data_IF_103951143608
#
_entry.id   IF_103951143608
#
_cell.length_a   1.000
_cell.length_b   1.000
_cell.length_c   1.000
_cell.angle_alpha   90.00
_cell.angle_beta   90.00
_cell.angle_gamma   90.00
#
_symmetry.space_group_name_H-M   'P 1'
#
loop_
_entity.id
_entity.type
_entity.pdbx_description
1 polymer ?
#
# COMPACT_ATOMS: atom_id res chain seq x y z
N UNK A 1 -33.85 -18.18 -2.93
CA UNK A 1 -34.06 -16.71 -3.34
C UNK A 1 -33.00 -16.09 -4.32
N UNK A 2 -33.30 -15.43 -5.31
CA UNK A 2 -31.63 -15.26 -6.85
C UNK A 2 -31.36 -13.56 -6.04
N UNK A 3 -32.08 -13.63 -5.12
CA UNK A 3 -31.85 -11.42 -4.93
C UNK A 3 -31.90 -11.50 -3.68
N UNK A 4 -30.88 -10.86 -2.73
CA UNK A 4 -31.21 -10.55 -1.37
C UNK A 4 -30.83 -8.95 -1.22
N UNK A 5 -31.52 -8.13 -0.51
CA UNK A 5 -30.99 -6.87 -0.17
C UNK A 5 -29.92 -6.77 1.36
N UNK A 6 -28.70 -5.80 0.99
CA UNK A 6 -27.88 -6.08 2.41
C UNK A 6 -28.00 -4.96 3.05
N UNK A 7 -27.86 -5.24 4.46
CA UNK A 7 -28.04 -3.82 5.65
C UNK A 7 -27.60 -2.63 4.75
N UNK A 8 -26.35 -2.35 4.08
CA UNK A 8 -26.13 -1.13 3.65
C UNK A 8 -27.01 -0.92 2.02
N UNK A 9 -27.84 -1.55 2.24
CA UNK A 9 -28.79 -1.02 0.80
C UNK A 9 -28.50 -1.49 -0.76
N UNK A 10 -27.58 -2.41 -0.46
CA UNK A 10 -27.47 -3.21 -2.17
C UNK A 10 -28.16 -4.58 -2.70
N UNK A 11 -29.24 -4.24 -3.80
CA UNK A 11 -29.62 -5.87 -4.09
C UNK A 11 -28.74 -6.33 -4.61
N UNK A 12 -28.35 -8.19 -4.24
CA UNK A 12 -27.41 -8.85 -4.91
C UNK A 12 -28.40 -9.10 -5.37
N UNK A 13 -28.05 -9.72 -6.73
CA UNK A 13 -28.84 -10.73 -7.56
C UNK A 13 -27.97 -12.33 -8.13
N UNK A 14 -28.40 -13.20 -7.96
CA UNK A 14 -26.97 -14.29 -8.12
C UNK A 14 -27.24 -14.97 -9.59
N UNK A 15 -28.53 -14.63 -10.28
CA UNK A 15 -28.95 -15.06 -11.43
C UNK A 15 -27.71 -14.37 -12.78
N UNK A 16 -27.72 -14.57 -13.91
CA UNK A 16 -27.39 -14.09 -14.97
C UNK A 16 -25.68 -14.93 -15.13
N UNK A 17 -25.14 -14.53 -16.04
CA UNK A 17 -23.73 -15.08 -16.03
C UNK A 17 -23.00 -14.97 -15.08
N UNK A 18 -22.36 -15.98 -14.46
CA UNK A 18 -21.06 -16.16 -13.45
C UNK A 18 -19.57 -15.65 -14.15
N UNK A 19 -18.81 -15.23 -13.88
CA UNK A 19 -17.90 -14.82 -14.37
C UNK A 19 -16.52 -14.78 -12.88
N UNK A 20 -15.30 -15.28 -12.94
CA UNK A 20 -14.79 -16.02 -12.69
C UNK A 20 -13.02 -15.23 -12.94
N UNK A 21 -12.41 -14.63 -11.97
CA UNK A 21 -11.07 -14.43 -11.75
C UNK A 21 -10.36 -14.99 -10.54
N UNK A 22 -9.46 -15.77 -11.08
CA UNK A 22 -9.16 -16.53 -10.52
C UNK A 22 -7.96 -17.15 -11.09
N UNK A 23 -6.60 -17.08 -11.20
CA UNK A 23 -5.94 -15.96 -9.52
C UNK A 23 -6.17 -14.59 -10.21
N UNK A 24 -6.76 -13.97 -9.24
CA UNK A 24 -6.08 -12.20 -8.95
C UNK A 24 -4.90 -11.93 -9.68
N UNK A 25 -4.59 -11.42 -9.79
CA UNK A 25 -2.82 -11.06 -10.30
C UNK A 25 -2.75 -9.45 -9.66
N UNK A 26 -1.26 -9.50 -9.79
CA UNK A 26 -0.66 -7.99 -9.48
C UNK A 26 -1.54 -7.98 -7.68
N UNK A 27 -1.49 -8.22 -7.25
CA UNK A 27 -2.20 -8.05 -5.51
C UNK A 27 -0.89 -9.27 -4.60
N UNK A 28 -0.88 -8.70 -3.43
CA UNK A 28 0.03 -10.29 -2.43
C UNK A 28 -1.16 -11.22 -2.59
N UNK A 29 -0.86 -12.54 -2.22
CA UNK A 29 -1.07 -12.80 -1.77
C UNK A 29 -1.84 -14.22 -2.73
N UNK A 30 -3.33 -14.59 -2.44
CA UNK A 30 -3.99 -15.50 -2.86
C UNK A 30 -5.55 -15.04 -3.17
N UNK A 31 -6.56 -14.59 -4.11
CA UNK A 31 -7.61 -14.06 -4.14
C UNK A 31 -8.26 -14.75 -4.78
N UNK A 32 -9.76 -15.18 -5.08
CA UNK A 32 -10.27 -15.27 -5.87
C UNK A 32 -11.72 -14.64 -5.93
N UNK A 33 -12.52 -14.01 -7.35
CA UNK A 33 -13.42 -12.95 -7.51
C UNK A 33 -14.17 -13.52 -8.46
N UNK A 34 -15.52 -13.57 -7.96
CA UNK A 34 -16.33 -14.27 -8.47
C UNK A 34 -17.42 -13.17 -8.50
N UNK A 35 -18.31 -12.49 -9.92
CA UNK A 35 -19.49 -11.30 -10.12
C UNK A 35 -20.40 -12.76 -10.88
N UNK A 36 -21.64 -12.27 -11.03
CA UNK A 36 -22.95 -12.21 -11.56
C UNK A 36 -23.09 -11.03 -12.32
N UNK A 37 -23.02 -11.31 -13.67
CA UNK A 37 -23.33 -10.13 -14.54
C UNK A 37 -24.64 -10.30 -15.56
N UNK A 38 -25.38 -9.67 -15.61
CA UNK A 38 -26.94 -9.33 -16.29
C UNK A 38 -26.73 -9.44 -17.97
N UNK A 39 -27.39 -9.50 -18.46
CA UNK A 39 -27.69 -9.43 -19.67
C UNK A 39 -27.11 -7.77 -20.61
N UNK A 40 -26.77 -6.67 -19.62
CA UNK A 40 -26.31 -5.90 -19.73
C UNK A 40 -24.98 -5.76 -19.45
N UNK A 41 -24.15 -6.45 -19.08
CA UNK A 41 -22.80 -6.06 -18.86
C UNK A 41 -22.84 -5.95 -17.41
N UNK A 42 -23.61 -5.45 -16.86
CA UNK A 42 -23.69 -4.92 -15.30
C UNK A 42 -23.24 -5.83 -14.14
N UNK A 43 -22.57 -5.77 -13.35
CA UNK A 43 -22.38 -6.78 -12.07
C UNK A 43 -23.10 -6.44 -10.89
N UNK A 44 -24.08 -7.64 -10.97
CA UNK A 44 -25.44 -7.59 -10.01
C UNK A 44 -25.03 -8.32 -8.75
N UNK A 45 -23.75 -9.01 -7.99
CA UNK A 45 -23.37 -9.76 -7.00
C UNK A 45 -21.84 -10.00 -7.42
N UNK A 46 -21.18 -9.89 -6.11
CA UNK A 46 -19.55 -10.21 -6.38
C UNK A 46 -19.19 -10.81 -4.86
N UNK A 47 -18.44 -11.63 -4.99
CA UNK A 47 -17.72 -12.55 -4.15
C UNK A 47 -16.37 -12.65 -3.80
N UNK A 48 -15.61 -12.24 -2.92
CA UNK A 48 -14.31 -12.22 -2.19
C UNK A 48 -14.48 -13.25 -1.48
N UNK A 49 -13.27 -14.11 -2.03
CA UNK A 49 -12.97 -15.32 -1.59
C UNK A 49 -10.84 -15.12 -0.97
N UNK A 50 -10.22 -15.05 0.43
CA UNK A 50 -9.76 -15.36 0.58
C UNK A 50 -8.70 -16.82 0.25
N UNK A 51 -8.37 -17.14 -0.34
CA UNK A 51 -7.59 -18.55 -0.55
C UNK A 51 -6.56 -19.22 0.23
N UNK A 52 -6.10 -17.92 0.88
CA UNK A 52 -4.63 -19.00 1.46
C UNK A 52 -5.13 -18.65 3.21
N UNK A 53 -3.92 -19.46 3.67
CA UNK A 53 -4.24 -19.47 5.76
C UNK A 53 -3.11 -20.09 6.48
N UNK A 54 -2.28 -19.10 6.94
CA UNK A 54 -1.00 -19.97 7.67
C UNK A 54 -1.03 -19.87 9.24
N UNK A 55 -2.17 -19.13 10.35
CA UNK A 55 -2.34 -19.65 11.44
C UNK A 55 -1.67 -19.08 12.30
N UNK A 56 -1.06 -17.76 12.06
CA UNK A 56 0.37 -17.06 12.95
C UNK A 56 -0.39 -16.94 14.14
N UNK A 57 -1.54 -16.56 14.30
CA UNK A 57 -2.33 -16.54 15.88
C UNK A 57 -2.36 -17.73 16.84
N UNK A 58 -2.36 -19.04 16.14
CA UNK A 58 -2.02 -20.20 16.62
C UNK A 58 -0.45 -20.29 17.10
N UNK A 59 0.03 -19.90 15.83
CA UNK A 59 1.40 -20.18 16.32
C UNK A 59 2.45 -19.36 17.34
N UNK A 60 2.20 -18.36 17.68
CA UNK A 60 1.90 -17.24 18.53
C UNK A 60 1.85 -17.79 19.72
N UNK A 61 0.85 -18.77 20.43
CA UNK A 61 0.89 -19.46 21.97
C UNK A 61 1.75 -20.10 22.36
N UNK A 62 1.93 -19.35 23.76
CA UNK A 62 2.95 -19.48 24.29
C UNK A 62 4.36 -19.41 24.19
N UNK A 63 4.28 -18.42 23.00
CA UNK A 63 5.85 -17.42 22.35
C UNK A 63 6.38 -16.48 23.56
N UNK A 64 7.57 -16.29 23.80
CA UNK A 64 7.96 -15.01 24.58
C UNK A 64 7.32 -13.31 23.95
N UNK A 65 6.51 -12.64 24.76
CA UNK A 65 6.15 -11.78 23.85
C UNK A 65 7.17 -10.58 23.11
N UNK A 66 8.70 -10.64 23.83
CA UNK A 66 9.98 -10.14 23.23
C UNK A 66 9.85 -10.45 21.67
N UNK A 67 9.42 -11.90 21.46
CA UNK A 67 9.71 -12.63 19.79
C UNK A 67 8.67 -12.69 19.18
N UNK A 68 7.37 -12.04 19.49
CA UNK A 68 5.94 -11.90 18.29
C UNK A 68 6.40 -11.15 17.67
N UNK A 69 7.10 -10.38 18.17
CA UNK A 69 7.28 -9.72 16.38
C UNK A 69 7.85 -10.22 15.32
N UNK A 70 9.08 -10.47 15.83
CA UNK A 70 9.44 -11.51 14.32
C UNK A 70 8.63 -12.40 13.61
N UNK A 71 7.96 -13.06 14.43
CA UNK A 71 7.22 -13.85 14.00
C UNK A 71 5.81 -13.25 12.73
N UNK A 72 5.12 -12.04 13.50
CA UNK A 72 4.09 -11.44 12.90
C UNK A 72 4.58 -10.76 11.52
N UNK A 73 5.84 -10.29 11.82
CA UNK A 73 6.28 -9.48 10.47
C UNK A 73 6.36 -10.62 9.29
N UNK A 74 6.43 -12.08 9.38
CA UNK A 74 6.20 -12.57 8.17
C UNK A 74 4.82 -12.76 7.95
N UNK A 75 3.81 -12.16 8.52
CA UNK A 75 2.43 -11.95 8.13
C UNK A 75 2.38 -11.41 6.73
N UNK A 76 3.15 -10.30 6.29
CA UNK A 76 3.44 -10.05 4.89
C UNK A 76 4.68 -9.19 4.68
N UNK A 77 5.61 -9.79 3.36
CA UNK A 77 6.72 -9.08 2.75
C UNK A 77 6.17 -7.59 2.07
N UNK A 78 5.11 -7.51 1.68
CA UNK A 78 4.62 -6.20 0.90
C UNK A 78 4.88 -4.98 2.28
N UNK A 79 3.57 -5.27 2.82
CA UNK A 79 3.28 -4.68 3.96
C UNK A 79 4.35 -4.71 5.06
N UNK A 80 5.72 -4.82 5.23
CA UNK A 80 6.83 -5.17 5.60
C UNK A 80 7.36 -4.47 6.92
N UNK A 81 7.04 -4.80 8.47
CA UNK A 81 7.53 -4.29 9.63
C UNK A 81 6.06 -3.45 9.85
N UNK A 82 5.01 -3.16 9.41
CA UNK A 82 3.87 -2.38 9.88
C UNK A 82 3.71 -3.69 11.07
N UNK A 83 3.28 -4.94 10.91
CA UNK A 83 3.27 -6.16 11.75
C UNK A 83 3.87 -6.13 12.95
N UNK A 84 5.22 -5.92 12.66
CA UNK A 84 6.08 -6.19 13.64
C UNK A 84 6.60 -4.60 14.79
N UNK A 85 5.82 -3.97 14.19
CA UNK A 85 5.31 -2.36 14.89
C UNK A 85 4.67 -2.66 15.83
N UNK A 86 3.41 -3.22 15.07
CA UNK A 86 2.25 -3.17 16.23
C UNK A 86 2.26 -4.51 16.54
N UNK A 87 2.90 -5.35 16.72
CA UNK A 87 3.59 -6.24 18.15
C UNK A 87 4.23 -5.94 19.39
N UNK A 88 5.50 -5.02 18.76
CA UNK A 88 6.61 -4.40 19.99
C UNK A 88 5.53 -3.52 20.23
N UNK A 89 4.32 -2.49 20.15
CA UNK A 89 3.49 -1.46 20.75
C UNK A 89 2.53 -2.39 21.48
N UNK A 90 1.82 -3.09 20.85
CA UNK A 90 0.60 -4.03 22.03
C UNK A 90 1.44 -4.89 22.83
N UNK A 91 2.45 -5.49 23.01
CA UNK A 91 3.64 -5.65 24.26
C UNK A 91 3.93 -4.86 24.86
N UNK A 92 4.22 -3.63 24.85
CA UNK A 92 4.92 -2.45 25.01
C UNK A 92 3.59 -1.79 25.93
N UNK A 93 2.21 -1.96 25.53
CA UNK A 93 0.90 -1.02 25.88
C UNK A 93 0.62 -2.56 27.45
N UNK A 94 1.08 -3.74 26.78
CA UNK A 94 0.09 -4.59 27.83
C UNK A 94 1.41 -4.41 29.31
N UNK A 95 2.90 -4.21 28.93
CA UNK A 95 3.62 -4.34 29.92
C UNK A 95 3.72 -2.81 30.47
N UNK A 96 3.16 -1.82 30.10
CA UNK A 96 3.44 -0.59 30.35
C UNK A 96 4.82 0.00 30.52
N UNK A 97 5.22 -0.58 29.13
CA UNK A 97 6.51 0.01 28.55
C UNK A 97 6.85 1.11 28.00
N UNK A 98 7.47 2.39 28.02
CA UNK A 98 7.49 3.47 27.82
C UNK A 98 8.71 3.58 26.96
N UNK A 99 8.38 4.07 25.70
CA UNK A 99 9.86 3.60 24.96
C UNK A 99 10.51 5.04 24.91
N UNK A 100 12.43 4.87 24.88
CA UNK A 100 12.96 6.54 24.69
C UNK A 100 12.10 8.06 23.14
N UNK A 101 12.41 8.50 23.65
CA UNK A 101 11.58 9.74 21.59
C UNK A 101 12.47 8.91 21.07
N UNK A 102 13.82 8.99 20.45
CA UNK A 102 14.44 8.78 19.28
C UNK A 102 13.88 7.21 19.11
N UNK A 103 13.55 6.27 20.07
CA UNK A 103 13.00 5.39 19.71
C UNK A 103 11.70 5.36 18.17
N UNK A 104 10.92 6.13 19.44
CA UNK A 104 9.32 6.81 18.72
C UNK A 104 9.67 7.05 17.19
N UNK A 105 10.94 8.25 16.88
CA UNK A 105 11.27 9.02 16.03
C UNK A 105 11.47 7.92 14.82
N UNK A 106 12.55 6.73 15.09
CA UNK A 106 13.14 5.91 14.54
C UNK A 106 12.12 4.60 13.74
N UNK A 107 10.88 4.63 14.86
CA UNK A 107 9.84 3.59 14.27
C UNK A 107 8.67 4.13 13.32
N UNK A 108 8.78 5.35 13.57
CA UNK A 108 7.66 6.75 12.12
C UNK A 108 8.55 6.51 11.10
N UNK A 109 9.96 6.74 11.21
CA UNK A 109 10.61 7.82 9.89
C UNK A 109 10.57 5.87 9.23
N UNK A 110 10.83 4.73 9.66
CA UNK A 110 10.83 3.49 9.29
C UNK A 110 9.17 3.33 8.52
N UNK A 111 8.37 3.03 9.26
CA UNK A 111 6.76 3.61 8.70
C UNK A 111 6.85 4.39 7.89
N UNK A 112 6.88 5.38 7.76
CA UNK A 112 6.60 6.88 6.42
C UNK A 112 7.63 6.05 5.26
N UNK A 113 8.65 5.67 5.43
CA UNK A 113 9.87 4.92 4.56
C UNK A 113 8.57 3.80 3.61
N UNK A 114 8.52 2.86 4.57
CA UNK A 114 7.44 1.98 3.93
C UNK A 114 6.04 2.21 3.06
N UNK A 115 5.31 3.29 4.17
CA UNK A 115 4.45 3.85 3.00
C UNK A 115 4.83 4.27 1.96
N UNK A 116 6.05 5.04 1.87
CA UNK A 116 6.68 6.02 0.50
C UNK A 116 6.73 4.69 -0.70
N UNK A 117 7.26 3.36 -0.23
CA UNK A 117 7.64 2.49 -0.86
C UNK A 117 6.56 1.61 -1.21
N UNK A 118 5.74 1.22 -0.47
CA UNK A 118 4.85 0.50 -0.80
C UNK A 118 3.48 0.96 -1.91
N UNK A 119 3.25 1.81 -1.55
CA UNK A 119 2.58 3.16 -2.35
C UNK A 119 3.39 3.64 -3.74
N UNK A 120 4.43 3.96 -3.82
CA UNK A 120 4.92 3.87 -4.99
C UNK A 120 5.07 2.35 -5.76
N UNK A 121 5.28 1.31 -5.24
CA UNK A 121 5.08 0.10 -5.98
C UNK A 121 3.77 -0.35 -6.44
N UNK A 122 2.90 -0.08 -5.26
CA UNK A 122 1.57 -0.36 -5.84
C UNK A 122 1.25 0.50 -6.74
N UNK A 123 1.12 1.63 -6.88
CA UNK A 123 0.88 2.63 -7.95
C UNK A 123 1.40 2.04 -9.44
N UNK A 124 2.73 1.81 -9.38
CA UNK A 124 3.34 1.52 -10.39
C UNK A 124 3.17 0.00 -11.03
N UNK A 125 3.49 -0.95 -10.03
CA UNK A 125 3.88 -2.59 -10.66
C UNK A 125 2.62 -3.18 -10.26
N UNK A 126 1.94 -2.40 -9.30
CA UNK A 126 0.46 -3.50 -9.16
C UNK A 126 -0.59 -3.07 -10.09
N UNK A 127 -1.25 -1.62 -10.22
CA UNK A 127 -2.08 -0.88 -10.61
C UNK A 127 -1.99 -0.15 -11.49
N UNK A 128 -0.69 0.07 -11.89
CA UNK A 128 -0.70 1.61 -13.19
C UNK A 128 -1.38 0.13 -14.55
N UNK A 129 -0.65 -1.00 -14.91
CA UNK A 129 -1.25 -1.45 -16.03
C UNK A 129 -2.69 -1.71 -16.24
N UNK A 130 -3.41 -1.64 -15.29
CA UNK A 130 -5.09 -1.72 -15.82
C UNK A 130 -5.36 0.12 -16.19
N UNK A 131 -4.61 0.72 -16.01
CA UNK A 131 -4.75 2.23 -16.87
C UNK A 131 -3.68 1.94 -18.15
N UNK A 132 -2.83 2.42 -17.76
CA UNK A 132 -1.19 1.96 -19.20
C UNK A 132 -1.35 1.46 -20.22
N UNK A 133 -1.79 1.28 -21.60
CA UNK A 133 -1.55 0.29 -22.12
C UNK A 133 0.06 0.51 -23.13
N UNK A 134 0.48 -0.52 -22.76
CA UNK A 134 2.12 -0.82 -22.89
C UNK A 134 2.42 -0.98 -24.41
N UNK A 135 1.51 -1.98 -25.39
CA UNK A 135 1.51 -1.86 -26.44
C UNK A 135 1.65 -0.18 -27.28
N UNK A 136 0.54 0.44 -26.62
CA UNK A 136 0.30 1.82 -27.47
C UNK A 136 1.27 1.90 -27.48
N UNK A 137 2.29 2.54 -26.25
CA UNK A 137 3.31 3.40 -25.88
C UNK A 137 4.09 3.12 -27.27
N UNK A 138 4.55 1.92 -28.42
CA UNK A 138 4.93 1.51 -29.52
C UNK A 138 4.86 2.47 -30.47
N UNK A 139 3.46 3.32 -30.18
CA UNK A 139 3.13 4.26 -31.29
C UNK A 139 3.38 5.78 -30.83
N UNK A 140 3.80 5.98 -30.28
CA UNK A 140 4.13 7.24 -29.58
C UNK A 140 5.15 8.09 -30.12
N UNK A 141 4.91 9.19 -30.46
CA UNK A 141 5.77 10.10 -30.26
C UNK A 141 7.17 11.04 -29.29
N UNK A 142 7.97 10.27 -29.57
CA UNK A 142 9.25 11.09 -28.20
C UNK A 142 9.22 12.01 -28.06
N UNK A 143 8.89 13.04 -28.91
CA UNK A 143 8.46 14.95 -28.85
C UNK A 143 7.17 15.06 -28.16
N UNK A 144 6.40 14.45 -28.57
CA UNK A 144 4.98 14.50 -27.67
C UNK A 144 5.08 14.21 -26.82
N UNK A 145 5.36 12.91 -26.19
CA UNK A 145 5.79 12.74 -24.86
C UNK A 145 6.75 13.34 -24.04
N UNK A 146 8.17 14.20 -24.67
CA UNK A 146 9.06 14.83 -24.02
C UNK A 146 7.91 16.43 -23.74
N UNK A 147 7.14 16.67 -24.68
CA UNK A 147 6.63 18.04 -24.46
C UNK A 147 5.34 17.53 -23.43
N UNK A 148 4.75 16.70 -23.51
CA UNK A 148 3.84 16.11 -22.46
C UNK A 148 4.24 15.95 -20.67
N UNK A 149 5.49 15.53 -20.60
CA UNK A 149 6.08 15.44 -19.42
C UNK A 149 6.49 16.82 -18.71
N UNK A 150 7.26 17.71 -19.66
CA UNK A 150 7.21 19.00 -19.34
C UNK A 150 6.36 19.74 -18.74
N UNK A 151 5.03 19.68 -19.26
CA UNK A 151 3.92 20.21 -19.19
C UNK A 151 3.43 20.14 -17.73
N UNK A 152 3.54 18.64 -17.31
CA UNK A 152 2.87 18.48 -16.08
C UNK A 152 3.74 18.34 -14.50
N UNK A 153 5.49 18.42 -15.15
CA UNK A 153 6.77 17.80 -14.06
C UNK A 153 7.82 18.58 -14.53
N UNK A 154 8.79 19.29 -13.17
CA UNK A 154 9.97 19.61 -13.92
C UNK A 154 11.04 18.34 -13.69
N UNK A 155 10.53 16.95 -14.00
CA UNK A 155 11.42 15.84 -13.50
C UNK A 155 12.45 15.87 -14.79
N UNK A 156 13.98 15.97 -14.61
CA UNK A 156 15.16 16.18 -15.47
C UNK A 156 14.44 15.39 -16.36
N UNK A 157 14.43 14.33 -16.62
CA UNK A 157 14.99 12.90 -17.57
C UNK A 157 13.10 13.09 -19.00
N UNK A 158 12.90 14.38 -19.21
CA UNK A 158 12.35 14.48 -19.89
C UNK A 158 12.34 14.74 -21.56
N UNK A 159 13.48 14.33 -21.86
CA UNK A 159 14.14 14.46 -23.23
C UNK A 159 13.43 13.26 -24.40
N UNK A 160 13.35 14.03 -25.65
CA UNK A 160 13.19 13.13 -26.85
C UNK A 160 13.67 12.36 -26.66
N UNK A 161 14.95 12.40 -26.61
CA UNK A 161 16.07 11.14 -26.66
C UNK A 161 15.74 10.14 -25.41
N UNK A 162 15.39 10.76 -24.39
CA UNK A 162 15.51 9.42 -23.41
C UNK A 162 13.91 8.80 -23.49
N UNK A 163 13.19 9.30 -24.16
CA UNK A 163 12.14 8.23 -24.16
C UNK A 163 11.83 7.86 -25.54
N UNK A 164 12.89 8.32 -26.64
CA UNK A 164 13.00 7.20 -28.02
C UNK A 164 14.13 6.04 -28.03
N UNK A 165 14.93 6.46 -26.62
CA UNK A 165 15.71 5.25 -25.89
C UNK A 165 14.74 3.78 -24.77
N UNK A 166 14.24 4.77 -24.56
CA UNK A 166 12.59 3.54 -23.63
C UNK A 166 11.83 2.93 -24.64
N UNK A 167 11.30 3.65 -26.03
CA UNK A 167 10.61 3.09 -26.62
C UNK A 167 11.03 1.88 -27.46
N UNK A 168 12.78 2.05 -27.81
CA UNK A 168 13.59 1.40 -28.71
C UNK A 168 13.84 -0.13 -28.00
N UNK A 169 13.73 0.48 -26.90
CA UNK A 169 14.28 -1.34 -25.42
C UNK A 169 12.82 -1.98 -25.50
N UNK A 170 11.59 -1.03 -25.28
CA UNK A 170 10.45 -1.48 -25.15
C UNK A 170 10.20 -2.31 -26.62
N UNK A 171 10.25 -1.95 -27.94
CA UNK A 171 9.88 -2.33 -29.21
C UNK A 171 11.02 -3.48 -28.82
N UNK A 172 12.18 -3.52 -28.87
CA UNK A 172 12.86 -4.97 -28.66
C UNK A 172 12.46 -6.27 -28.14
N UNK A 173 12.31 -6.00 -26.69
CA UNK A 173 11.02 -6.18 -25.87
C UNK A 173 10.32 -7.16 -26.27
N UNK A 174 9.21 -6.46 -27.15
CA UNK A 174 8.03 -6.87 -27.81
C UNK A 174 8.21 -7.61 -28.76
N UNK A 175 9.75 -7.12 -29.99
CA UNK A 175 9.45 -7.88 -31.13
C UNK A 175 10.42 -9.35 -30.90
N UNK A 176 10.69 -9.21 -29.43
CA UNK A 176 11.77 -10.88 -29.22
C UNK A 176 10.74 -11.82 -28.79
N UNK A 177 9.12 -11.98 -28.88
CA UNK A 177 8.18 -12.68 -28.20
C UNK A 177 8.05 -13.07 -27.10
N UNK A 178 9.34 -12.55 -26.44
CA UNK A 178 9.10 -13.29 -25.02
C UNK A 178 8.45 -12.13 -24.19
N UNK A 179 7.20 -11.92 -24.25
CA UNK A 179 6.34 -10.33 -23.61
C UNK A 179 6.46 -10.45 -22.05
N UNK A 180 7.22 -11.53 -21.30
CA UNK A 180 7.06 -11.82 -19.97
C UNK A 180 5.78 -11.62 -19.17
N UNK A 181 5.93 -10.24 -18.00
CA UNK A 181 4.83 -10.35 -17.32
C UNK A 181 4.01 -8.79 -18.22
N UNK A 182 3.80 -8.91 -19.63
CA UNK A 182 3.15 -8.00 -20.43
C UNK A 182 2.60 -9.15 -21.43
N UNK A 183 2.50 -10.71 -21.06
CA UNK A 183 2.02 -11.66 -21.83
C UNK A 183 0.25 -11.85 -21.59
N UNK A 184 -0.33 -12.14 -22.63
CA UNK A 184 -1.73 -12.21 -22.34
C UNK A 184 -2.51 -11.41 -21.64
N UNK A 185 -2.03 -10.09 -21.56
CA UNK A 185 -2.62 -8.94 -21.01
C UNK A 185 -3.92 -8.09 -21.67
N UNK A 186 -4.39 -7.47 -21.12
CA UNK A 186 -5.34 -6.70 -21.71
C UNK A 186 -5.42 -5.77 -22.55
N UNK A 187 -3.87 -5.40 -23.73
CA UNK A 187 -3.75 -4.53 -24.28
C UNK A 187 -5.13 -4.26 -25.50
N UNK A 188 -4.91 -3.11 -26.38
CA UNK A 188 -5.87 -2.62 -26.99
C UNK A 188 -7.18 -2.99 -26.43
N UNK A 189 -7.54 -3.12 -25.30
CA UNK A 189 -8.95 -2.83 -24.33
C UNK A 189 -9.90 -1.72 -24.75
N UNK A 190 -10.64 -1.28 -24.76
CA UNK A 190 -11.34 -0.13 -25.23
C UNK A 190 -11.59 0.51 -23.79
N UNK A 191 -11.07 0.35 -22.76
CA UNK A 191 -11.57 0.64 -21.43
C UNK A 191 -9.88 1.67 -21.18
N UNK A 192 -9.27 1.36 -21.90
CA UNK A 192 -8.03 2.29 -22.13
C UNK A 192 -8.06 3.28 -22.73
N UNK A 193 -7.92 4.40 -22.27
CA UNK A 193 -8.05 6.04 -22.83
C UNK A 193 -6.87 6.76 -22.87
N UNK A 194 -5.58 6.38 -22.28
CA UNK A 194 -4.53 7.05 -22.25
C UNK A 194 -3.62 7.04 -24.06
N UNK A 195 -3.67 8.52 -24.48
CA UNK A 195 -3.01 8.50 -25.79
C UNK A 195 -1.67 7.72 -25.72
N UNK A 196 -1.14 7.34 -27.08
CA UNK A 196 0.63 6.67 -27.21
C UNK A 196 1.41 7.59 -26.11
N UNK A 197 1.22 8.90 -26.29
CA UNK A 197 2.34 9.67 -25.58
C UNK A 197 3.04 9.36 -24.39
N UNK A 198 1.12 9.44 -23.33
CA UNK A 198 0.63 9.11 -22.60
C UNK A 198 1.10 8.11 -21.72
N UNK A 199 0.95 6.79 -22.63
CA UNK A 199 1.31 5.95 -22.57
C UNK A 199 2.78 5.40 -21.98
N UNK A 200 3.61 6.25 -23.43
CA UNK A 200 4.89 6.01 -23.38
C UNK A 200 5.93 6.72 -22.52
N UNK A 201 5.43 7.72 -21.69
CA UNK A 201 5.32 8.65 -20.38
C UNK A 201 5.31 7.62 -19.09
N UNK A 202 4.27 7.26 -18.89
CA UNK A 202 3.91 6.21 -17.95
C UNK A 202 4.85 5.07 -17.63
N UNK A 203 5.00 4.46 -19.12
CA UNK A 203 5.69 3.32 -18.64
C UNK A 203 7.19 3.67 -18.76
N UNK A 204 7.79 4.94 -18.76
CA UNK A 204 9.20 5.21 -18.61
C UNK A 204 9.10 5.50 -17.46
N UNK A 205 7.85 5.60 -16.53
CA UNK A 205 8.24 5.90 -15.02
C UNK A 205 7.93 4.87 -14.29
N UNK A 206 6.96 3.79 -14.84
CA UNK A 206 7.23 2.39 -14.12
C UNK A 206 8.47 1.97 -14.18
N UNK A 207 9.35 1.89 -15.68
CA UNK A 207 10.76 1.67 -15.21
C UNK A 207 11.81 1.91 -14.12
N UNK A 208 11.37 3.42 -14.38
CA UNK A 208 12.14 4.48 -13.07
C UNK A 208 11.78 4.47 -11.86
N UNK A 209 10.68 3.99 -11.30
CA UNK A 209 10.04 3.28 -10.34
C UNK A 209 10.49 2.10 -9.46
N UNK A 210 10.37 0.96 -10.82
CA UNK A 210 11.31 0.04 -10.38
C UNK A 210 12.82 0.03 -9.85
N UNK A 211 13.41 1.09 -10.37
CA UNK A 211 14.80 1.34 -10.00
C UNK A 211 15.14 1.98 -9.02
N UNK A 212 14.16 2.86 -8.69
CA UNK A 212 14.37 3.94 -7.41
C UNK A 212 13.64 3.29 -6.30
N UNK A 213 12.64 2.59 -6.01
CA UNK A 213 11.80 2.05 -4.74
C UNK A 213 12.87 1.36 -3.84
N UNK A 214 13.90 0.76 -4.58
CA UNK A 214 14.64 -0.34 -3.47
C UNK A 214 16.01 0.74 -2.99
N UNK A 215 15.90 2.00 -3.56
CA UNK A 215 16.81 3.17 -2.51
C UNK A 215 16.16 3.64 -1.23
N UNK A 216 14.47 3.40 -1.35
CA UNK A 216 13.91 4.19 -0.21
C UNK A 216 14.11 3.24 1.29
N UNK A 217 13.83 1.75 0.87
CA UNK A 217 14.02 0.74 1.55
C UNK A 217 15.72 0.63 1.95
N UNK A 218 16.18 1.64 1.99
CA UNK A 218 17.93 1.58 2.76
C UNK A 218 17.57 2.01 4.36
N UNK A 219 16.50 3.11 4.10
CA UNK A 219 15.97 3.38 5.35
C UNK A 219 15.92 2.20 6.43
N UNK A 220 14.72 0.85 6.59
CA UNK A 220 14.74 0.34 7.11
C UNK A 220 15.96 -0.48 7.32
N UNK A 221 17.31 -0.45 6.36
CA UNK A 221 18.05 -1.19 6.25
C UNK A 221 19.20 -1.11 7.31
N UNK A 222 19.18 0.91 7.21
CA UNK A 222 20.19 1.44 8.42
C UNK A 222 19.60 1.31 9.95
N UNK A 223 18.38 1.20 10.29
CA UNK A 223 18.12 1.14 11.07
C UNK A 223 17.08 -0.22 11.76
N UNK A 224 17.28 -0.93 10.86
CA UNK A 224 16.53 -2.52 11.26
C UNK A 224 17.36 -3.75 10.44
N UNK A 225 17.88 -3.42 9.95
CA UNK A 225 18.98 -4.36 9.45
C UNK A 225 19.04 -4.85 8.10
N UNK A 226 17.84 -5.05 7.63
CA UNK A 226 17.63 -5.31 5.97
C UNK A 226 16.38 -4.94 6.06
N UNK A 227 15.90 -4.83 4.43
CA UNK A 227 14.51 -5.16 4.09
C UNK A 227 14.57 -5.96 3.33
N UNK A 228 13.42 -7.27 2.91
CA UNK A 228 12.11 -7.09 3.46
C UNK A 228 12.40 -6.93 5.06
N UNK A 229 11.77 -7.42 6.27
CA UNK A 229 11.19 -8.11 7.50
C UNK A 229 12.52 -7.24 8.12
N UNK A 230 13.00 -6.00 8.24
CA UNK A 230 13.80 -5.50 9.35
C UNK A 230 13.70 -5.99 11.06
N UNK A 231 14.85 -5.40 11.69
CA UNK A 231 14.26 -5.86 13.03
C UNK A 231 14.39 -4.70 14.19
N UNK A 232 13.32 -5.48 14.65
CA UNK A 232 12.43 -4.39 16.01
C UNK A 232 12.86 -4.55 17.26
N UNK A 233 12.65 -4.46 18.36
CA UNK A 233 12.63 -4.40 19.66
C UNK A 233 11.69 -3.73 20.47
N UNK A 234 10.98 -4.94 21.30
CA UNK A 234 10.42 -4.56 22.35
C UNK A 234 11.55 -3.61 23.89
N UNK A 235 10.67 -2.42 24.09
CA UNK A 235 11.52 -1.14 24.72
C UNK A 235 12.00 0.24 24.09
N UNK A 236 11.77 -0.57 22.24
CA UNK A 236 13.03 0.84 21.29
C UNK A 236 13.24 0.21 20.45
N UNK A 237 14.37 0.47 19.73
CA UNK A 237 14.91 -0.07 18.38
C UNK A 237 16.15 -0.79 18.67
N UNK A 238 16.60 -1.48 17.64
CA UNK A 238 17.96 -2.01 18.48
C UNK A 238 19.40 -1.33 17.69
N UNK A 239 18.99 0.03 16.96
CA UNK A 239 19.91 0.49 16.12
C UNK A 239 20.66 1.71 17.47
N UNK A 240 21.44 1.59 18.00
CA UNK A 240 22.24 2.37 18.89
C UNK A 240 22.29 3.43 17.93
N UNK A 241 22.75 4.68 18.66
CA UNK A 241 23.49 5.84 18.09
C UNK A 241 24.24 6.21 18.55
N UNK A 242 25.67 6.83 18.04
CA UNK A 242 26.64 6.96 18.32
C UNK A 242 27.31 7.90 17.14
N UNK A 243 26.84 9.25 17.54
CA UNK A 243 27.85 10.50 16.66
C UNK A 243 28.67 11.23 17.04
N UNK A 244 29.34 11.22 18.00
CA UNK A 244 30.67 11.77 18.42
C UNK A 244 31.69 11.21 19.45
N UNK A 245 31.20 9.99 19.87
CA UNK A 245 31.90 9.61 20.83
C UNK A 245 33.33 8.65 19.93
N UNK A 246 33.97 7.87 20.49
CA UNK A 246 35.29 6.56 20.49
C UNK A 246 33.58 5.34 20.56
N UNK A 247 34.02 4.68 19.28
CA UNK A 247 33.39 3.17 18.66
C UNK A 247 31.76 3.85 18.00
N UNK A 248 31.82 4.94 17.46
CA UNK A 248 31.02 5.21 16.37
C UNK A 248 30.51 4.63 14.88
N UNK A 249 31.72 4.10 14.96
CA UNK A 249 31.66 2.86 13.79
C UNK A 249 30.98 1.98 14.16
N UNK A 250 30.74 1.60 15.35
CA UNK A 250 30.25 0.44 15.38
C UNK A 250 28.42 0.93 15.98
N UNK A 251 27.94 2.05 15.72
CA UNK A 251 26.69 2.49 15.58
C UNK A 251 26.15 3.29 14.78
N UNK A 252 24.75 4.17 14.61
CA UNK A 252 24.43 4.80 13.87
C UNK A 252 25.13 6.17 14.32
N UNK A 253 25.79 6.75 13.12
CA UNK A 253 26.66 7.69 13.64
C UNK A 253 26.44 9.00 12.18
N UNK A 254 26.79 10.05 12.23
CA UNK A 254 26.37 11.19 10.98
C UNK A 254 26.20 10.81 9.97
N UNK A 255 27.50 9.45 9.12
CA UNK A 255 27.60 9.14 8.15
C UNK A 255 25.96 8.50 8.07
N UNK A 256 25.65 7.49 8.75
CA UNK A 256 24.27 6.95 8.62
C UNK A 256 23.30 8.06 8.17
N UNK A 257 22.99 8.69 9.30
CA UNK A 257 21.99 10.04 9.31
C UNK A 257 22.15 10.51 8.05
N UNK A 258 23.26 10.83 7.53
CA UNK A 258 22.92 11.63 6.23
C UNK A 258 22.78 11.22 5.25
N UNK A 259 22.80 9.73 5.32
CA UNK A 259 22.51 8.83 4.13
C UNK A 259 21.15 8.70 3.85
N UNK A 260 20.17 8.46 4.87
CA UNK A 260 18.86 8.63 5.75
C UNK A 260 18.23 9.66 4.95
N UNK A 261 18.78 10.90 5.13
CA UNK A 261 18.55 12.32 4.93
C UNK A 261 18.76 12.69 3.28
N UNK A 262 19.35 12.39 2.59
CA UNK A 262 19.39 11.79 1.39
C UNK A 262 18.12 11.21 0.41
N UNK A 263 18.20 10.23 0.85
CA UNK A 263 17.25 9.02 0.60
C UNK A 263 15.73 9.37 0.78
N UNK A 264 15.53 10.47 2.05
CA UNK A 264 14.11 11.31 2.03
C UNK A 264 13.95 12.47 1.08
N UNK A 265 14.99 12.72 0.89
CA UNK A 265 14.76 13.93 -0.33
C UNK A 265 15.03 13.68 -1.48
N UNK A 266 15.54 12.72 -1.75
CA UNK A 266 15.08 12.02 -3.22
C UNK A 266 13.79 10.96 -3.70
N UNK A 267 13.73 10.55 -2.20
CA UNK A 267 12.35 10.08 -2.18
C UNK A 267 11.24 11.36 -2.75
N UNK A 268 11.15 12.44 -1.78
CA UNK A 268 9.99 13.38 -1.94
C UNK A 268 10.11 13.64 -3.33
N UNK A 269 11.32 14.29 -3.86
CA UNK A 269 11.70 14.61 -5.04
C UNK A 269 10.93 13.86 -6.33
N UNK A 270 10.70 12.40 -6.28
CA UNK A 270 10.31 11.65 -7.10
C UNK A 270 8.99 11.27 -7.11
N UNK A 271 8.58 11.43 -5.52
CA UNK A 271 7.39 11.08 -5.49
C UNK A 271 6.49 12.48 -6.09
N UNK A 272 7.09 13.80 -5.63
CA UNK A 272 6.34 15.31 -6.11
C UNK A 272 6.60 15.52 -7.43
N UNK A 273 7.96 14.60 -7.92
CA UNK A 273 7.87 15.30 -9.95
C UNK A 273 7.54 13.95 -10.50
N UNK A 274 7.09 12.91 -10.06
CA UNK A 274 7.25 11.92 -10.92
C UNK A 274 5.34 11.41 -10.28
N UNK A 275 5.48 10.70 -9.36
CA UNK A 275 4.23 9.44 -8.99
C UNK A 275 2.99 11.18 -9.01
N UNK A 276 3.26 11.79 -8.27
CA UNK A 276 1.89 12.69 -8.05
C UNK A 276 1.72 13.14 -10.02
N UNK A 277 2.44 13.91 -10.39
CA UNK A 277 1.98 14.17 -12.08
C UNK A 277 1.34 13.19 -12.39
N UNK A 278 1.76 12.21 -12.51
CA UNK A 278 1.38 10.60 -13.62
C UNK A 278 0.29 10.62 -12.91
N UNK A 279 -0.11 10.22 -12.18
CA UNK A 279 -1.40 9.75 -10.93
C UNK A 279 -2.58 11.18 -11.50
N UNK A 280 -2.27 12.50 -11.58
CA UNK A 280 -3.21 13.53 -11.58
C UNK A 280 -3.54 13.54 -13.52
N UNK A 281 -2.48 13.47 -14.15
CA UNK A 281 -2.33 12.85 -15.59
C UNK A 281 -3.59 11.68 -15.89
N UNK A 282 -2.78 10.74 -15.73
CA UNK A 282 -3.84 9.66 -16.13
C UNK A 282 -4.77 9.74 -15.08
N UNK A 283 -5.08 10.35 -14.17
CA UNK A 283 -6.28 10.65 -13.79
C UNK A 283 -7.57 11.85 -14.55
N UNK A 284 -7.13 12.63 -15.33
CA UNK A 284 -7.15 13.50 -16.35
C UNK A 284 -8.04 12.68 -17.21
N UNK A 285 -7.62 11.52 -17.83
CA UNK A 285 -8.04 10.80 -18.83
C UNK A 285 -9.04 9.82 -18.49
N UNK A 286 -9.77 9.62 -17.11
CA UNK A 286 -10.42 8.73 -16.38
C UNK A 286 -11.22 9.05 -15.48
N UNK A 287 -12.01 10.36 -15.82
CA UNK A 287 -12.61 11.29 -15.09
C UNK A 287 -14.19 10.48 -14.67
N UNK A 288 -14.43 9.53 -15.81
CA UNK A 288 -15.90 9.05 -15.46
C UNK A 288 -15.65 8.02 -14.27
N UNK A 289 -14.51 7.06 -14.17
CA UNK A 289 -14.19 6.38 -13.25
C UNK A 289 -14.38 6.74 -12.22
N UNK A 290 -14.60 8.24 -11.62
CA UNK A 290 -15.04 8.86 -10.48
C UNK A 290 -16.52 8.48 -9.80
N UNK A 291 -17.02 8.19 -11.07
CA UNK A 291 -18.23 7.80 -11.01
C UNK A 291 -18.47 6.06 -10.33
N UNK A 292 -17.29 5.42 -10.49
CA UNK A 292 -16.99 3.91 -10.56
C UNK A 292 -16.65 3.53 -9.08
N UNK A 293 -17.19 1.87 -8.36
CA UNK A 293 -16.33 1.74 -7.76
C UNK A 293 -15.96 2.19 -6.17
N UNK A 294 -17.38 3.42 -5.34
CA UNK A 294 -17.90 4.10 -4.75
C UNK A 294 -17.57 3.09 -3.21
N UNK A 295 -18.23 2.01 -3.41
CA UNK A 295 -19.04 0.86 -2.68
C UNK A 295 -19.21 1.62 -1.20
N UNK A 296 -18.18 1.24 -0.12
CA UNK A 296 -18.71 1.67 1.56
C UNK A 296 -17.96 3.38 1.57
N UNK A 297 -16.78 3.63 0.58
CA UNK A 297 -15.97 4.69 0.86
C UNK A 297 -16.80 6.09 0.72
N UNK A 298 -18.28 6.19 0.25
CA UNK A 298 -19.16 7.31 0.79
C UNK A 298 -19.92 7.35 1.76
N UNK A 299 -19.98 6.10 2.62
CA UNK A 299 -20.68 5.72 3.96
C UNK A 299 -19.89 5.61 4.85
N UNK A 300 -18.91 4.59 5.00
CA UNK A 300 -18.43 4.33 6.24
C UNK A 300 -16.88 4.03 5.95
N UNK A 301 -16.00 4.98 6.81
CA UNK A 301 -14.84 5.06 7.01
C UNK A 301 -13.49 5.06 7.79
N UNK A 302 -12.75 3.92 8.36
CA UNK A 302 -12.32 3.89 9.61
C UNK A 302 -10.65 4.06 9.76
N UNK A 303 -10.02 4.94 10.51
CA UNK A 303 -9.17 4.83 10.65
C UNK A 303 -8.58 4.90 12.34
N UNK A 304 -7.68 4.11 12.62
CA UNK A 304 -6.91 4.17 13.94
C UNK A 304 -6.30 4.81 14.21
N UNK A 305 -5.76 5.91 13.23
CA UNK A 305 -4.85 6.86 13.67
C UNK A 305 -2.89 5.94 13.50
N UNK A 306 -2.20 6.93 13.34
CA UNK A 306 -0.71 6.82 13.52
C UNK A 306 0.10 7.71 13.64
N UNK A 307 1.43 7.40 13.04
CA UNK A 307 2.75 8.65 13.65
C UNK A 307 2.62 9.62 15.25
N UNK A 308 2.87 8.91 16.63
CA UNK A 308 2.44 9.52 17.26
C UNK A 308 3.51 9.80 17.02
N UNK A 309 3.52 11.95 17.86
CA UNK A 309 4.12 13.42 17.43
C UNK A 309 5.37 12.49 18.48
N UNK A 310 4.72 12.81 20.03
CA UNK A 310 5.61 12.52 20.95
C UNK A 310 5.13 11.52 21.98
N UNK A 311 6.22 11.09 22.83
CA UNK A 311 6.26 9.58 23.65
C UNK A 311 5.70 10.54 25.07
N UNK A 312 4.37 9.93 25.50
CA UNK A 312 3.71 10.03 26.94
C UNK A 312 3.54 8.79 27.60
N UNK A 313 3.45 8.87 28.34
CA UNK A 313 3.57 7.87 29.56
C UNK A 313 1.98 7.33 29.76
N UNK A 314 1.52 8.45 29.40
CA UNK A 314 -0.48 7.89 29.79
C UNK A 314 -0.75 7.46 28.24
N UNK A 315 -1.02 5.78 28.05
CA UNK A 315 -1.46 5.63 26.66
C UNK A 315 -2.70 6.12 26.11
N UNK A 316 -3.83 6.74 27.03
CA UNK A 316 -4.85 7.60 26.20
C UNK A 316 -4.23 8.99 25.85
N UNK A 317 -2.91 9.69 26.51
CA UNK A 317 -2.30 10.72 25.67
C UNK A 317 -1.78 10.36 24.37
N UNK A 318 -0.66 9.17 24.74
CA UNK A 318 0.11 8.89 23.67
C UNK A 318 -0.73 9.00 22.12
N UNK A 319 -2.00 8.08 22.36
CA UNK A 319 -2.83 7.71 21.56
C UNK A 319 -3.50 9.13 20.50
N UNK A 320 -3.90 10.28 21.38
CA UNK A 320 -4.49 10.81 21.70
C UNK A 320 -4.52 11.85 20.10
N UNK A 321 -5.39 12.02 18.94
CA UNK A 321 -5.66 12.78 18.03
C UNK A 321 -4.71 14.07 17.92
N UNK A 322 -4.43 14.86 18.65
CA UNK A 322 -3.41 15.82 18.70
C UNK A 322 -2.28 15.39 18.77
N UNK A 323 -1.72 14.39 18.94
CA UNK A 323 -0.55 13.70 18.83
C UNK A 323 -0.37 12.90 18.12
N UNK A 324 -1.13 12.96 17.09
CA UNK A 324 -1.18 11.53 15.63
C UNK A 324 -0.82 12.75 14.48
N UNK A 325 0.24 12.30 13.84
CA UNK A 325 0.00 12.73 12.49
C UNK A 325 -0.74 12.50 11.34
N UNK A 326 -1.23 11.33 11.37
CA UNK A 326 -1.92 10.77 10.91
C UNK A 326 -3.49 10.36 12.05
N UNK A 327 -4.38 11.22 11.42
CA UNK A 327 -5.89 10.91 12.35
C UNK A 327 -6.59 9.73 12.68
N UNK A 328 -7.10 9.49 13.54
CA UNK A 328 -7.92 8.70 14.37
C UNK A 328 -9.25 8.67 14.15
N UNK A 329 -10.69 8.38 13.58
CA UNK A 329 -11.73 8.06 13.44
C UNK A 329 -12.70 7.14 13.02
N UNK A 330 -13.55 6.91 13.02
CA UNK A 330 -15.03 6.77 12.62
C UNK A 330 -16.22 7.48 11.76
N UNK A 331 -16.40 7.18 10.52
CA UNK A 331 -17.51 8.01 10.05
C UNK A 331 -18.30 6.49 9.46
N UNK A 332 -19.71 7.11 9.63
CA UNK A 332 -20.55 6.05 9.45
C UNK A 332 -22.30 6.71 8.84
N UNK A 333 -22.20 5.89 8.03
CA UNK A 333 -23.57 6.06 7.77
C UNK A 333 -23.55 7.57 6.54
N UNK A 334 -22.40 8.02 6.09
CA UNK A 334 -21.75 9.29 5.19
C UNK A 334 -22.00 10.45 5.88
N UNK A 335 -22.45 10.42 7.59
CA UNK A 335 -21.98 11.60 8.09
C UNK A 335 -20.47 12.03 8.04
N UNK A 336 -20.35 12.96 7.26
CA UNK A 336 -18.95 13.33 7.80
C UNK A 336 -19.59 14.72 7.90
N UNK A 337 -20.24 15.01 9.22
CA UNK A 337 -20.08 16.37 10.17
C UNK A 337 -19.93 15.45 11.70
N UNK A 338 -20.01 14.07 11.56
CA UNK A 338 -19.80 13.39 13.04
C UNK A 338 -18.55 12.72 12.75
N UNK A 339 -17.46 12.87 13.26
CA UNK A 339 -16.21 11.78 13.27
C UNK A 339 -16.28 10.86 15.01
N UNK A 340 -16.93 10.11 14.67
CA UNK A 340 -16.83 8.92 15.67
C UNK A 340 -15.71 9.03 16.27
N UNK A 341 -15.01 8.48 17.17
CA UNK A 341 -13.75 8.30 18.12
C UNK A 341 -14.14 6.85 17.66
N UNK A 342 -13.00 6.35 18.13
CA UNK A 342 -12.92 4.70 18.12
C UNK A 342 -12.13 4.29 19.31
N UNK A 343 -12.42 3.34 19.61
CA UNK A 343 -11.69 2.61 21.18
C UNK A 343 -11.78 1.09 21.09
N UNK A 344 -10.52 0.74 20.78
CA UNK A 344 -9.81 -0.62 20.46
C UNK A 344 -10.06 -1.97 21.70
N UNK A 345 -10.47 -1.26 22.83
CA UNK A 345 -10.26 -1.83 24.42
C UNK A 345 -12.05 -1.66 24.20
N UNK A 346 -13.19 -1.52 23.70
CA UNK A 346 -14.73 -1.55 23.79
C UNK A 346 -14.70 -2.73 23.13
N UNK A 347 -15.48 -3.91 23.80
CA UNK A 347 -15.50 -5.09 22.89
C UNK A 347 -17.16 -5.23 22.21
N UNK A 348 -17.54 -3.92 22.24
CA UNK A 348 -18.66 -3.43 21.38
C UNK A 348 -18.33 -3.10 19.97
N UNK A 349 -17.28 -2.36 19.82
CA UNK A 349 -16.65 -1.44 19.00
C UNK A 349 -16.32 -2.32 17.38
N UNK A 350 -15.48 -3.27 17.51
CA UNK A 350 -14.56 -4.05 16.72
C UNK A 350 -14.78 -5.52 16.96
N UNK A 351 -15.50 -5.89 15.99
CA UNK A 351 -15.57 -7.51 16.13
C UNK A 351 -15.66 -7.82 14.74
N UNK A 352 -15.77 -9.26 15.15
CA UNK A 352 -14.48 -10.69 14.11
C UNK A 352 -16.28 -11.70 13.91
N UNK A 353 -17.01 -11.83 12.73
CA UNK A 353 -18.12 -12.87 12.31
C UNK A 353 -17.38 -13.74 11.65
N UNK A 354 -17.88 -14.80 11.74
CA UNK A 354 -17.23 -16.18 11.21
C UNK A 354 -17.89 -16.96 10.53
N UNK A 355 -19.66 -16.28 10.36
CA UNK A 355 -20.54 -17.09 9.98
C UNK A 355 -20.65 -17.45 7.81
N UNK A 356 -20.03 -16.29 6.80
CA UNK A 356 -19.58 -16.87 6.03
C UNK A 356 -17.92 -16.80 5.93
N UNK A 357 -17.57 -17.67 6.52
CA UNK A 357 -15.76 -17.66 6.56
C UNK A 357 -15.47 -19.52 7.33
N UNK A 358 -13.94 -19.87 6.88
CA UNK A 358 -14.15 -21.11 7.56
C UNK A 358 -13.47 -20.99 8.57
N UNK A 359 -13.81 -20.59 9.71
CA UNK A 359 -13.83 -20.85 10.62
C UNK A 359 -15.22 -21.20 12.11
N UNK A 360 -14.88 -21.34 13.24
CA UNK A 360 -16.08 -22.09 13.72
C UNK A 360 -16.42 -21.15 14.75
N UNK A 361 -17.10 -20.87 15.63
CA UNK A 361 -17.24 -20.23 16.45
C UNK A 361 -18.22 -21.07 17.66
N UNK A 362 -17.80 -20.65 19.14
CA UNK A 362 -19.24 -21.66 19.95
C UNK A 362 -20.95 -21.21 19.68
N UNK A 363 -20.51 -19.68 19.16
CA UNK A 363 -22.11 -19.06 19.13
C UNK A 363 -21.66 -17.80 17.66
N UNK A 364 -21.79 -17.87 16.58
CA UNK A 364 -21.91 -17.78 15.14
C UNK A 364 -22.37 -16.42 15.23
N UNK A 365 -23.67 -15.95 16.08
CA UNK A 365 -24.47 -14.94 16.21
C UNK A 365 -23.59 -13.76 16.59
N UNK A 366 -21.97 -14.11 17.59
CA UNK A 366 -21.59 -13.22 17.83
C UNK A 366 -20.34 -12.92 18.00
N UNK A 367 -19.41 -11.71 17.43
CA UNK A 367 -18.24 -11.37 16.49
C UNK A 367 -17.20 -11.26 18.06
#
# INVERSE_FOLDING_TARGET
MTSTVTPNGFSLDTSGQRVVVDPICRIEGHLRIEVNVDESNVIQNAVSTGNMWRGLEIILRGRDPRDAWAFVERICGVCTGVHALASVRTVEDALGIVIPPNANHIRNLMMLAQYTQDHLVHFYHLHALDWVDVVSALSADPRETSELQKSISSWPKSSPAYFRGVQNKLKAFVESGQLGPFANAYWGSPAYKLPPAANLMAVTHYLEALEFQKDIVKIHTIFGGRNPHPNWLVGGMPCSLNVDQVGSTGAIGMAWLNMVSDIINRSIEFIDKVYIPDLKAIAGFYLDWAGIGGGLAGKNMLSYGDFPIDVKSDPDAYWANDNLMMPAGAIIDGDLSTVHPVDVRNPEEIQEYVAHSWYSYPDESKG
#
